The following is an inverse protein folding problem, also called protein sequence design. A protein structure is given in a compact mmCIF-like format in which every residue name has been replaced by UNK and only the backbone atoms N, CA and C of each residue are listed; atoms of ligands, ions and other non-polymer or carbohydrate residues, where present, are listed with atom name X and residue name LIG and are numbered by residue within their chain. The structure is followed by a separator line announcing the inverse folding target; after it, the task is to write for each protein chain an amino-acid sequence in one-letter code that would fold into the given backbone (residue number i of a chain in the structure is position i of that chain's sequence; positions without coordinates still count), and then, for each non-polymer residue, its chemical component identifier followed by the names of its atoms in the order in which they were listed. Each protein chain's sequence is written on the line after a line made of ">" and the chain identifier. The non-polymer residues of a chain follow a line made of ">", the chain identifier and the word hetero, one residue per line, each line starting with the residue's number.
data_IF_477669144191
#
_entry.id   IF_477669144191
#
_cell.length_a   1.000
_cell.length_b   1.000
_cell.length_c   1.000
_cell.angle_alpha   90.00
_cell.angle_beta   90.00
_cell.angle_gamma   90.00
#
_symmetry.space_group_name_H-M   'P 1'
#
loop_
_entity.id
_entity.type
_entity.pdbx_description
1 polymer ?
#
# COMPACT_ATOMS: atom_id res chain seq x y z
N UNK A 1 10.05 -10.53 1.08
CA UNK A 1 10.66 -10.63 -0.71
C UNK A 1 9.87 -11.00 -1.38
N UNK A 2 8.64 -12.07 -1.18
CA UNK A 2 7.56 -12.46 -2.33
C UNK A 2 6.57 -10.99 -2.46
N UNK A 3 6.37 -10.34 -1.69
CA UNK A 3 5.79 -9.10 -2.03
C UNK A 3 5.87 -8.34 -3.10
N UNK A 4 7.14 -7.71 -2.58
CA UNK A 4 7.47 -7.21 -4.33
C UNK A 4 8.01 -7.45 -5.13
N UNK A 5 8.33 -8.78 -5.09
CA UNK A 5 8.35 -9.53 -6.67
C UNK A 5 6.73 -9.30 -7.11
N UNK A 6 5.68 -9.96 -6.54
CA UNK A 6 4.51 -9.56 -7.00
C UNK A 6 4.30 -8.24 -7.10
N UNK A 7 4.60 -7.14 -6.51
CA UNK A 7 4.55 -6.12 -7.60
C UNK A 7 5.46 -5.65 -8.06
N UNK A 8 6.23 -5.80 -8.57
CA UNK A 8 6.88 -6.10 -9.62
C UNK A 8 6.63 -6.95 -10.89
N UNK A 9 5.70 -7.12 -10.49
CA UNK A 9 5.55 -8.42 -12.11
C UNK A 9 4.19 -7.72 -12.03
N UNK A 10 3.10 -7.51 -11.58
CA UNK A 10 1.70 -6.17 -11.52
C UNK A 10 2.45 -5.37 -12.23
N UNK A 11 3.35 -4.53 -11.47
CA UNK A 11 3.42 -3.05 -12.32
C UNK A 11 3.85 -3.16 -13.86
N UNK A 12 4.62 -4.19 -13.88
CA UNK A 12 5.44 -4.96 -15.55
C UNK A 12 4.07 -4.98 -16.32
N UNK A 13 3.57 -6.02 -15.92
CA UNK A 13 2.40 -6.28 -17.02
C UNK A 13 1.17 -5.37 -16.83
N UNK A 14 1.13 -4.58 -16.22
CA UNK A 14 0.57 -2.86 -16.87
C UNK A 14 1.07 -2.38 -17.12
N UNK A 15 2.57 -2.03 -17.55
CA UNK A 15 3.01 -1.62 -18.21
C UNK A 15 3.20 -2.15 -19.40
N UNK A 16 3.35 -3.21 -19.97
CA UNK A 16 3.42 -3.61 -20.94
C UNK A 16 1.89 -3.65 -21.26
N UNK A 17 0.73 -3.63 -20.91
CA UNK A 17 -0.30 -3.77 -21.56
C UNK A 17 -0.51 -2.40 -21.70
N UNK A 18 0.15 -1.17 -21.77
CA UNK A 18 0.14 -0.19 -22.07
C UNK A 18 1.38 0.20 -23.16
N UNK A 19 1.44 -0.76 -23.76
CA UNK A 19 2.61 -0.34 -24.57
C UNK A 19 3.70 0.71 -24.04
N UNK A 20 4.37 0.61 -22.97
CA UNK A 20 4.98 1.25 -22.02
C UNK A 20 6.33 0.37 -22.68
N UNK A 21 7.52 1.69 -23.35
CA UNK A 21 8.80 0.95 -22.90
C UNK A 21 9.36 0.92 -21.80
N UNK A 22 9.25 2.03 -20.87
CA UNK A 22 9.99 2.20 -19.85
C UNK A 22 8.77 2.97 -18.58
N UNK A 23 9.21 2.70 -17.34
CA UNK A 23 8.35 3.16 -16.56
C UNK A 23 9.04 4.12 -15.49
N UNK A 24 8.71 5.08 -15.13
CA UNK A 24 9.55 6.12 -14.56
C UNK A 24 9.20 6.12 -13.17
N UNK A 25 7.86 5.87 -12.43
CA UNK A 25 7.61 5.69 -11.42
C UNK A 25 6.63 4.81 -11.14
N UNK A 26 6.77 4.11 -10.01
CA UNK A 26 5.50 3.30 -8.89
C UNK A 26 4.51 4.21 -7.96
N UNK A 27 3.28 4.25 -7.89
CA UNK A 27 3.02 4.44 -6.49
C UNK A 27 2.01 3.73 -6.34
N UNK A 28 2.03 3.23 -4.88
CA UNK A 28 1.94 2.11 -4.60
C UNK A 28 0.87 2.15 -3.05
N UNK A 29 0.01 1.76 -2.75
CA UNK A 29 -0.74 1.82 -1.59
C UNK A 29 -0.65 0.52 -0.55
N UNK A 30 0.05 1.14 0.72
CA UNK A 30 0.27 -0.41 1.50
C UNK A 30 -0.41 0.49 3.35
N UNK A 31 -1.16 -1.02 3.32
CA UNK A 31 -2.18 -0.65 4.57
C UNK A 31 -1.17 -1.66 5.82
N UNK A 32 -1.44 -0.66 6.80
CA UNK A 32 -0.92 -1.13 8.13
C UNK A 32 -0.67 -2.55 8.32
N UNK A 33 -2.03 -3.39 8.27
CA UNK A 33 -2.43 -4.49 8.48
C UNK A 33 -1.90 -6.09 8.21
N UNK A 34 -0.81 -5.41 6.33
CA UNK A 34 -0.36 -6.18 5.76
C UNK A 34 0.99 -6.76 6.42
N UNK A 35 1.26 -5.65 7.16
CA UNK A 35 2.59 -5.97 8.41
C UNK A 35 3.58 -5.82 6.99
N UNK A 36 3.98 -4.85 5.98
CA UNK A 36 5.12 -4.43 5.28
C UNK A 36 5.46 -3.06 5.48
N UNK A 37 6.47 -3.04 5.49
CA UNK A 37 7.43 -2.03 6.54
C UNK A 37 7.81 -1.16 4.91
N UNK A 38 7.63 -0.19 4.76
CA UNK A 38 8.11 0.95 3.61
C UNK A 38 9.11 0.98 3.31
N UNK A 39 10.23 1.11 4.17
CA UNK A 39 11.76 1.41 4.11
C UNK A 39 12.11 -0.18 3.44
N UNK A 40 11.41 -1.38 3.72
CA UNK A 40 11.91 -2.80 3.31
C UNK A 40 11.79 -2.67 1.35
N UNK A 41 10.49 -2.65 1.57
CA UNK A 41 9.80 -2.26 0.39
C UNK A 41 10.70 -0.94 -0.57
N UNK A 42 11.41 -0.47 -0.32
CA UNK A 42 12.26 0.88 -0.84
C UNK A 42 13.13 0.64 -0.83
N UNK A 43 14.09 -0.34 -0.37
CA UNK A 43 15.05 -0.52 0.20
C UNK A 43 15.29 -2.62 -1.07
N UNK A 44 14.30 -3.10 -0.85
CA UNK A 44 14.51 -4.06 -2.15
C UNK A 44 14.07 -4.12 -3.34
N UNK A 45 13.16 -2.95 -3.62
CA UNK A 45 12.33 -2.63 -5.05
C UNK A 45 13.54 -2.61 -6.28
N UNK A 46 15.01 -1.84 -6.24
CA UNK A 46 15.72 -1.98 -7.05
C UNK A 46 16.30 -3.43 -7.43
N UNK A 47 16.23 -4.28 -6.31
CA UNK A 47 16.88 -5.35 -6.78
C UNK A 47 15.38 -6.10 -7.72
N UNK A 48 14.53 -5.77 -7.05
CA UNK A 48 13.37 -6.91 -7.95
C UNK A 48 12.65 -6.33 -9.08
N UNK A 49 13.19 -4.79 -9.74
CA UNK A 49 13.15 -5.11 -10.70
C UNK A 49 14.13 -4.27 -11.93
N UNK A 50 15.22 -5.26 -10.95
CA UNK A 50 16.66 -5.15 -11.99
C UNK A 50 16.56 -6.33 -13.13
N UNK A 51 17.12 -5.53 -14.60
CA UNK A 51 16.77 -6.26 -16.04
C UNK A 51 15.23 -6.06 -16.09
N UNK A 52 14.39 -5.69 -15.95
CA UNK A 52 12.91 -5.38 -16.35
C UNK A 52 12.61 -3.75 -16.36
N UNK A 53 11.79 -3.57 -17.39
CA UNK A 53 11.11 -2.34 -17.56
C UNK A 53 10.88 -1.59 -17.08
N UNK A 54 10.89 -2.32 -15.61
CA UNK A 54 10.54 -0.86 -14.24
C UNK A 54 12.22 -0.76 -14.06
N UNK A 55 13.58 -1.13 -14.05
CA UNK A 55 14.76 -0.63 -13.84
C UNK A 55 15.04 1.06 -13.73
N UNK A 56 15.55 1.29 -12.58
CA UNK A 56 15.33 2.67 -12.43
C UNK A 56 14.13 3.42 -12.33
N UNK A 57 13.27 3.25 -12.07
CA UNK A 57 11.88 3.37 -11.76
C UNK A 57 11.88 4.12 -10.37
N UNK A 58 11.36 5.06 -9.84
CA UNK A 58 10.74 4.81 -7.89
C UNK A 58 9.81 4.60 -7.57
N UNK A 59 10.00 4.32 -6.72
CA UNK A 59 9.02 3.21 -5.89
C UNK A 59 8.35 4.49 -5.34
N UNK A 60 6.74 5.29 -4.81
CA UNK A 60 6.48 5.66 -4.14
C UNK A 60 5.03 5.21 -3.18
N UNK A 61 5.46 5.17 -2.33
CA UNK A 61 4.28 4.70 -1.02
C UNK A 61 3.84 5.20 -0.60
N UNK A 62 2.59 5.07 -0.31
CA UNK A 62 1.25 5.63 0.79
C UNK A 62 1.13 4.94 1.49
N UNK A 63 1.63 5.21 2.74
CA UNK A 63 1.48 4.28 3.91
C UNK A 63 0.05 4.75 4.24
N UNK A 64 -1.16 3.86 4.18
CA UNK A 64 -2.45 3.95 5.29
C UNK A 64 -2.56 3.21 6.74
N UNK A 65 -2.95 3.59 7.78
CA UNK A 65 -2.93 3.68 8.86
C UNK A 65 -4.14 2.47 9.08
N UNK A 66 -4.21 1.92 9.85
CA UNK A 66 -5.63 1.18 9.88
C UNK A 66 -7.15 2.17 10.46
N UNK A 67 -7.93 2.61 9.82
CA UNK A 67 -9.01 3.09 10.18
C UNK A 67 -10.03 2.54 10.52
N UNK A 68 -11.15 2.35 11.06
CA UNK A 68 -12.11 1.87 11.58
C UNK A 68 -13.82 2.81 11.38
N UNK A 69 -15.11 2.42 11.50
CA UNK A 69 -15.79 3.28 11.73
C UNK A 69 -16.74 2.21 12.93
N UNK A 70 -17.00 3.00 13.78
CA UNK A 70 -18.03 2.42 14.96
C UNK A 70 -18.84 1.91 14.35
N UNK A 71 -19.90 0.89 14.80
CA UNK A 71 -20.70 0.61 14.53
C UNK A 71 -22.48 0.91 14.99
N UNK A 72 -21.73 1.64 16.43
CA UNK A 72 -22.77 2.10 17.19
C UNK A 72 -22.79 3.79 17.55
N UNK A 73 -21.83 4.59 17.12
CA UNK A 73 -21.96 6.00 17.30
C UNK A 73 -21.57 6.89 15.60
N UNK A 74 -20.62 5.76 14.56
CA UNK A 74 -20.35 6.09 13.62
C UNK A 74 -19.25 7.08 13.24
N UNK A 75 -18.54 7.02 14.48
CA UNK A 75 -17.13 7.60 14.22
C UNK A 75 -16.06 6.97 14.01
N UNK A 76 -15.22 7.01 12.74
CA UNK A 76 -13.91 6.96 12.66
C UNK A 76 -13.15 7.39 13.08
N UNK A 77 -11.98 6.16 13.74
CA UNK A 77 -10.90 6.80 14.48
C UNK A 77 -9.60 5.20 14.31
N UNK A 78 -8.84 5.30 14.56
CA UNK A 78 -7.65 4.72 14.14
C UNK A 78 -7.39 3.78 15.92
N UNK A 79 -7.58 2.61 16.22
CA UNK A 79 -7.39 1.65 17.35
C UNK A 79 -6.31 1.60 17.50
N UNK A 80 -6.05 1.88 18.43
CA UNK A 80 -4.75 1.68 19.39
C UNK A 80 -4.60 1.75 20.70
N UNK A 81 -3.26 1.78 21.20
CA UNK A 81 -3.45 1.55 22.75
C UNK A 81 -4.02 2.81 23.59
N UNK A 82 -3.85 3.77 23.13
CA UNK A 82 -4.59 4.82 23.99
C UNK A 82 -5.76 4.77 23.92
N UNK A 83 -6.82 4.02 23.33
CA UNK A 83 -8.22 4.00 23.23
C UNK A 83 -8.18 2.56 23.74
N UNK A 84 -7.62 1.79 23.59
CA UNK A 84 -7.55 0.26 24.20
C UNK A 84 -8.03 -0.56 23.01
N UNK A 85 -8.10 0.23 21.81
CA UNK A 85 -8.62 -0.47 20.41
C UNK A 85 -10.39 -0.12 20.57
N UNK A 86 -10.75 0.59 21.45
CA UNK A 86 -11.99 0.62 21.88
C UNK A 86 -12.57 2.24 20.95
N UNK A 87 -13.85 2.66 20.43
CA UNK A 87 -14.03 3.74 20.47
C UNK A 87 -13.87 4.83 21.21
N UNK A 88 -13.29 6.06 20.56
CA UNK A 88 -12.85 6.82 22.09
C UNK A 88 -14.22 7.70 22.64
N UNK A 89 -15.33 7.47 21.59
CA UNK A 89 -16.71 8.46 21.41
C UNK A 89 -17.05 7.43 22.42
N UNK A 90 -17.75 6.72 22.45
CA UNK A 90 -19.04 5.48 22.97
C UNK A 90 -18.10 4.34 23.56
N UNK A 91 -17.02 4.41 23.52
CA UNK A 91 -15.94 2.73 24.16
C UNK A 91 -16.94 1.42 23.46
N UNK A 92 -16.93 1.30 22.24
CA UNK A 92 -17.59 0.02 22.21
C UNK A 92 -16.20 -0.69 20.87
N UNK A 93 -16.51 -2.07 21.19
CA UNK A 93 -15.09 -2.39 20.34
C UNK A 93 -15.79 -2.82 18.58
N UNK A 94 -17.14 -3.00 18.70
CA UNK A 94 -18.35 -3.33 17.36
C UNK A 94 -17.24 -1.88 15.99
N UNK A 95 -16.72 -2.56 15.51
CA UNK A 95 -16.10 -1.28 14.48
C UNK A 95 -15.95 -2.00 12.86
N UNK A 96 -15.94 -1.54 11.51
CA UNK A 96 -16.01 -2.03 10.30
C UNK A 96 -14.60 -1.33 9.66
N UNK A 97 -13.52 -1.78 9.27
CA UNK A 97 -12.67 -1.47 8.98
C UNK A 97 -12.84 -0.89 7.61
N UNK A 98 -12.30 0.81 7.82
CA UNK A 98 -12.62 1.23 6.43
C UNK A 98 -11.26 1.37 5.34
N UNK A 99 -9.49 1.31 5.94
CA UNK A 99 -8.64 0.64 5.53
C UNK A 99 -7.24 0.12 6.31
N UNK A 100 -6.37 -0.36 5.56
CA UNK A 100 -5.45 -0.51 6.54
C UNK A 100 -5.03 -1.65 6.02
N UNK A 101 -5.61 -2.67 5.10
CA UNK A 101 -5.92 -3.99 4.27
C UNK A 101 -4.87 -3.38 2.81
N UNK A 102 -4.78 -2.71 2.22
CA UNK A 102 -4.35 -2.32 0.84
C UNK A 102 -2.90 -2.94 0.66
N UNK A 103 -3.22 -3.49 -0.56
CA UNK A 103 -1.60 -3.73 -0.97
C UNK A 103 -2.05 -3.57 -2.92
N UNK A 104 -1.96 -2.61 -3.03
CA UNK A 104 -2.07 -2.21 -4.53
C UNK A 104 -1.50 -0.97 -5.00
N UNK A 105 -1.55 -0.95 -6.48
CA UNK A 105 -0.94 -0.04 -7.29
C UNK A 105 -1.85 0.81 -7.66
N UNK A 106 -1.55 2.43 -7.00
CA UNK A 106 -2.31 3.36 -7.28
C UNK A 106 -2.15 4.20 -8.61
N UNK A 107 -1.16 4.01 -9.09
CA UNK A 107 -0.91 4.72 -10.35
C UNK A 107 0.91 4.52 -10.75
N UNK A 108 0.88 4.24 -12.07
CA UNK A 108 2.11 4.41 -12.46
C UNK A 108 2.58 5.47 -14.03
N UNK A 109 3.56 5.79 -13.68
CA UNK A 109 4.23 6.29 -14.95
C UNK A 109 5.17 6.26 -15.95
N UNK A 110 4.76 6.31 -16.74
CA UNK A 110 5.59 5.58 -18.10
C UNK A 110 6.11 6.87 -18.88
N UNK A 111 7.35 6.64 -19.32
CA UNK A 111 7.77 7.04 -20.72
C UNK A 111 7.87 6.61 -21.84
N UNK A 112 7.38 7.48 -22.90
CA UNK A 112 7.03 6.88 -24.14
C UNK A 112 8.26 6.77 -24.92
#
# INVERSE_FOLDING_TARGET
>A
MSYILRLANMAADTAKANNANKVESVSIQVGEMTGLIPEYLERYYPKAVDGTILEGSKLEIEYLPVLVKCKTCGCNYHPDKTNEYLCPSCHNAGSDLLQGREFLIKNIVIDD
#
